data_IF_749598118823
#
_entry.id   IF_749598118823
#
_cell.length_a   1.000
_cell.length_b   1.000
_cell.length_c   1.000
_cell.angle_alpha   90.00
_cell.angle_beta   90.00
_cell.angle_gamma   90.00
#
_symmetry.space_group_name_H-M   'P 1'
#
loop_
_entity.id
_entity.type
_entity.pdbx_description
1 polymer ?
#
# COMPACT_ATOMS: atom_id res chain seq x y z
N UNK A 1 -19.24 -44.99 -18.35
CA UNK A 1 -18.32 -45.99 -17.12
C UNK A 1 -19.16 -45.98 -15.73
N UNK A 2 -19.34 -47.20 -15.23
CA UNK A 2 -20.50 -47.41 -14.35
C UNK A 2 -20.00 -47.80 -13.74
N UNK A 3 -19.67 -46.95 -12.48
CA UNK A 3 -19.43 -47.21 -10.89
C UNK A 3 -20.48 -47.58 -10.01
N UNK A 4 -20.43 -49.03 -9.91
CA UNK A 4 -21.37 -49.34 -9.00
C UNK A 4 -19.76 -49.78 -7.66
N UNK A 5 -20.54 -48.91 -6.86
CA UNK A 5 -20.02 -49.18 -5.63
C UNK A 5 -20.49 -49.39 -4.49
N UNK A 6 -20.40 -50.66 -4.03
CA UNK A 6 -20.93 -51.33 -2.49
C UNK A 6 -20.10 -50.75 -1.29
N UNK A 7 -21.19 -49.92 -0.64
CA UNK A 7 -21.09 -50.04 1.06
C UNK A 7 -21.84 -50.83 1.92
N UNK A 8 -22.33 -51.72 2.17
CA UNK A 8 -22.61 -52.17 3.63
C UNK A 8 -22.94 -51.37 4.76
N UNK A 9 -24.12 -51.85 5.36
CA UNK A 9 -24.48 -51.04 6.53
C UNK A 9 -23.95 -51.66 7.84
N UNK A 10 -23.51 -51.03 8.66
CA UNK A 10 -23.21 -50.67 9.60
C UNK A 10 -23.98 -49.80 10.81
N UNK A 11 -24.79 -50.44 11.53
CA UNK A 11 -25.62 -49.48 11.91
C UNK A 11 -25.58 -49.76 13.45
N UNK A 12 -24.95 -48.59 13.62
CA UNK A 12 -24.88 -47.74 15.01
C UNK A 12 -25.89 -46.59 15.53
N UNK A 13 -26.64 -46.97 16.48
CA UNK A 13 -27.99 -46.33 16.93
C UNK A 13 -27.54 -44.69 16.74
N UNK A 14 -28.22 -43.91 15.99
CA UNK A 14 -28.79 -42.46 16.12
C UNK A 14 -30.13 -42.26 15.28
N UNK A 15 -31.21 -41.87 15.70
CA UNK A 15 -32.86 -41.83 14.69
C UNK A 15 -32.19 -41.28 13.39
N UNK A 16 -32.52 -42.16 12.41
CA UNK A 16 -32.41 -41.92 11.23
C UNK A 16 -33.41 -40.97 10.27
N UNK A 17 -33.06 -40.07 10.48
CA UNK A 17 -33.72 -38.16 9.68
C UNK A 17 -34.04 -39.41 7.98
N UNK A 18 -35.46 -38.88 8.09
CA UNK A 18 -36.07 -40.00 6.61
C UNK A 18 -35.23 -39.56 5.23
N UNK A 19 -34.87 -40.31 4.78
CA UNK A 19 -34.53 -39.63 3.17
C UNK A 19 -34.50 -38.47 2.70
N UNK A 20 -35.68 -38.11 2.92
CA UNK A 20 -36.33 -36.90 2.70
C UNK A 20 -36.07 -35.52 3.07
N UNK A 21 -35.67 -35.90 4.80
CA UNK A 21 -34.72 -35.14 5.59
C UNK A 21 -33.55 -34.94 5.39
N UNK A 22 -32.92 -35.77 5.02
CA UNK A 22 -31.74 -35.82 4.87
C UNK A 22 -31.35 -34.99 3.35
N UNK A 23 -32.23 -35.33 2.58
CA UNK A 23 -31.66 -34.58 0.99
C UNK A 23 -31.94 -33.02 1.28
N UNK A 24 -33.32 -32.61 2.30
CA UNK A 24 -33.29 -31.06 2.53
C UNK A 24 -32.07 -30.62 3.35
N UNK A 25 -31.68 -31.44 4.33
CA UNK A 25 -30.54 -30.94 5.29
C UNK A 25 -29.37 -30.87 4.41
N UNK A 26 -28.58 -32.05 3.46
CA UNK A 26 -28.14 -31.55 2.51
C UNK A 26 -27.97 -30.45 1.47
N UNK A 27 -29.33 -30.27 0.80
CA UNK A 27 -29.15 -29.08 0.22
C UNK A 27 -29.15 -27.73 1.09
N UNK A 28 -29.60 -27.68 2.20
CA UNK A 28 -29.82 -26.38 2.82
C UNK A 28 -27.88 -26.10 3.06
N UNK A 29 -26.96 -27.44 3.52
CA UNK A 29 -25.87 -27.23 3.74
C UNK A 29 -25.25 -26.76 2.67
N UNK A 30 -25.63 -27.94 1.19
CA UNK A 30 -25.28 -27.20 -0.36
C UNK A 30 -25.30 -25.21 -0.34
N UNK A 31 -26.49 -24.93 -0.17
CA UNK A 31 -26.74 -23.77 -0.11
C UNK A 31 -25.56 -22.94 0.57
N UNK A 32 -25.63 -22.55 1.92
CA UNK A 32 -25.21 -22.47 2.62
C UNK A 32 -23.80 -22.24 2.25
N UNK A 33 -22.57 -23.39 1.90
CA UNK A 33 -21.57 -23.38 1.67
C UNK A 33 -21.76 -22.60 0.35
N UNK A 34 -22.28 -22.55 -0.89
CA UNK A 34 -22.54 -21.42 -1.90
C UNK A 34 -22.43 -20.06 -2.01
N UNK A 35 -22.99 -20.00 -0.82
CA UNK A 35 -23.30 -18.25 0.24
C UNK A 35 -21.68 -17.69 0.29
N UNK A 36 -21.26 -18.99 1.62
CA UNK A 36 -19.57 -18.88 1.96
C UNK A 36 -19.02 -18.43 0.41
N UNK A 37 -19.03 -19.09 -0.13
CA UNK A 37 -17.99 -19.24 -1.47
C UNK A 37 -18.46 -18.27 -2.21
N UNK A 38 -18.99 -17.28 -2.25
CA UNK A 38 -19.92 -15.94 -3.01
C UNK A 38 -19.04 -15.32 -2.34
N UNK A 39 -19.49 -15.54 -1.45
CA UNK A 39 -19.14 -14.19 -0.05
C UNK A 39 -17.88 -14.32 -0.08
N UNK A 40 -16.49 -15.15 0.09
CA UNK A 40 -15.29 -14.99 0.39
C UNK A 40 -14.85 -15.05 -1.57
N UNK A 41 -15.34 -15.05 -2.39
CA UNK A 41 -14.94 -14.23 -4.13
C UNK A 41 -14.99 -13.34 -3.99
N UNK A 42 -16.17 -12.39 -3.52
CA UNK A 42 -16.91 -11.21 -3.10
C UNK A 42 -15.48 -10.57 -2.45
N UNK A 43 -15.03 -11.01 -1.05
CA UNK A 43 -13.57 -10.50 -0.55
C UNK A 43 -12.52 -10.41 -1.12
N UNK A 44 -12.31 -11.23 -1.98
CA UNK A 44 -10.92 -11.20 -2.71
C UNK A 44 -10.80 -10.64 -3.91
N UNK A 45 -12.35 -10.34 -4.52
CA UNK A 45 -11.98 -8.94 -5.60
C UNK A 45 -12.10 -7.83 -5.18
N UNK A 46 -12.58 -7.52 -4.12
CA UNK A 46 -12.61 -6.32 -3.54
C UNK A 46 -10.88 -5.67 -3.10
N UNK A 47 -10.24 -7.25 -2.55
CA UNK A 47 -9.05 -7.22 -2.29
C UNK A 47 -8.40 -7.03 -3.29
N UNK A 48 -8.21 -7.56 -4.26
CA UNK A 48 -7.48 -7.47 -5.68
C UNK A 48 -7.39 -6.34 -5.99
N UNK A 49 -8.78 -5.59 -5.97
CA UNK A 49 -8.92 -4.19 -6.42
C UNK A 49 -8.36 -3.09 -6.21
N UNK A 50 -8.13 -3.34 -4.79
CA UNK A 50 -7.61 -2.71 -3.58
C UNK A 50 -6.01 -2.66 -3.79
N UNK A 51 -5.72 -3.90 -4.31
CA UNK A 51 -4.52 -3.93 -4.74
C UNK A 51 -3.62 -3.69 -6.11
N UNK A 52 -4.61 -3.65 -7.23
CA UNK A 52 -4.46 -2.99 -8.36
C UNK A 52 -4.58 -1.38 -8.25
N UNK A 53 -5.46 -0.91 -7.29
CA UNK A 53 -5.12 0.64 -7.28
C UNK A 53 -3.90 0.86 -6.88
N UNK A 54 -3.65 0.18 -5.58
CA UNK A 54 -1.83 0.04 -5.00
C UNK A 54 -0.83 0.25 -6.10
N UNK A 55 -1.15 -0.47 -6.97
CA UNK A 55 0.12 -0.60 -8.57
C UNK A 55 -0.36 0.88 -9.26
N UNK A 56 -1.09 1.41 -9.31
CA UNK A 56 -1.09 2.39 -9.93
C UNK A 56 -0.46 3.67 -9.79
N UNK A 57 -0.29 3.53 -7.68
CA UNK A 57 0.55 4.82 -7.43
C UNK A 57 2.10 4.11 -7.31
N UNK A 58 2.55 2.76 -7.74
CA UNK A 58 4.07 2.56 -7.70
C UNK A 58 4.64 2.89 -8.85
N UNK A 59 5.63 3.79 -8.44
CA UNK A 59 6.59 3.72 -9.74
C UNK A 59 7.18 3.50 -10.40
N UNK A 60 6.79 3.29 -11.99
CA UNK A 60 7.32 1.94 -13.12
C UNK A 60 6.57 0.73 -12.78
N UNK A 61 5.67 0.92 -11.88
CA UNK A 61 4.33 -0.43 -12.09
C UNK A 61 3.32 -0.35 -13.13
N UNK A 62 3.11 0.68 -14.03
CA UNK A 62 2.82 1.13 -14.95
C UNK A 62 3.35 1.54 -16.07
N UNK A 63 2.41 1.13 -17.08
CA UNK A 63 2.57 1.05 -18.51
C UNK A 63 2.24 0.18 -19.87
N UNK A 64 2.07 0.38 -21.06
CA UNK A 64 1.10 -0.13 -21.12
C UNK A 64 2.10 -1.96 -21.75
N UNK A 65 3.57 -1.52 -22.01
CA UNK A 65 4.39 -2.95 -22.27
C UNK A 65 4.68 -3.48 -21.15
N UNK A 66 4.83 -3.02 -19.89
CA UNK A 66 4.81 -3.39 -18.49
C UNK A 66 4.26 -4.64 -18.19
N UNK A 67 4.32 -5.79 -17.85
CA UNK A 67 3.87 -6.94 -17.21
C UNK A 67 3.21 -6.38 -15.79
N UNK A 68 1.83 -6.89 -15.47
CA UNK A 68 1.32 -6.93 -13.92
C UNK A 68 1.97 -7.61 -13.27
N UNK A 69 2.58 -6.40 -12.38
CA UNK A 69 3.39 -7.40 -11.15
C UNK A 69 2.67 -8.58 -10.35
N UNK A 70 3.37 -9.15 -9.80
CA UNK A 70 2.88 -10.19 -8.73
C UNK A 70 2.47 -9.66 -7.72
N UNK A 71 1.44 -10.56 -6.86
CA UNK A 71 1.23 -9.29 -5.22
C UNK A 71 2.46 -9.00 -4.72
N UNK A 72 3.40 -10.32 -4.37
CA UNK A 72 4.59 -10.26 -3.54
C UNK A 72 5.74 -9.15 -3.99
N UNK A 73 5.84 -8.82 -5.61
CA UNK A 73 6.34 -8.06 -6.33
C UNK A 73 6.01 -6.16 -5.83
N UNK A 74 4.27 -6.38 -5.37
CA UNK A 74 3.47 -5.24 -5.70
C UNK A 74 4.22 -4.49 -4.04
N UNK A 75 3.66 -5.66 -3.19
CA UNK A 75 3.83 -5.14 -1.61
C UNK A 75 5.29 -4.73 -1.11
N UNK A 76 6.08 -5.21 -2.08
CA UNK A 76 7.55 -4.90 -1.22
C UNK A 76 8.00 -3.86 -2.30
N UNK A 77 7.61 -3.27 -3.51
CA UNK A 77 8.38 -2.50 -4.12
C UNK A 77 7.23 -1.09 -3.75
N UNK A 78 5.78 -0.94 -2.84
CA UNK A 78 5.17 -0.13 -2.01
C UNK A 78 5.90 0.18 -0.83
N UNK A 79 6.35 -0.71 -0.19
CA UNK A 79 7.43 -0.68 1.25
C UNK A 79 8.35 -0.02 0.67
N UNK A 80 9.54 0.04 -0.36
CA UNK A 80 10.67 0.82 -0.63
C UNK A 80 10.21 1.78 -0.96
N UNK A 81 9.28 2.48 -1.83
CA UNK A 81 8.64 3.65 -2.08
C UNK A 81 8.12 4.43 -1.19
N UNK A 82 7.82 3.85 0.27
CA UNK A 82 7.52 4.69 1.65
C UNK A 82 8.42 5.20 1.48
N UNK A 83 9.85 4.27 2.10
CA UNK A 83 10.88 4.05 2.50
C UNK A 83 11.83 5.29 2.01
N UNK A 84 11.51 5.38 0.61
CA UNK A 84 12.51 6.58 -0.79
C UNK A 84 12.08 7.98 0.19
N UNK A 85 10.45 8.09 -0.41
CA UNK A 85 9.63 9.05 0.11
C UNK A 85 9.96 9.67 1.33
N UNK A 86 10.10 8.82 2.42
CA UNK A 86 10.41 9.69 3.37
C UNK A 86 12.30 10.37 3.55
N UNK A 87 12.59 9.43 3.36
CA UNK A 87 14.50 9.52 2.69
C UNK A 87 14.67 11.25 1.99
N UNK A 88 13.51 11.34 0.93
CA UNK A 88 13.49 11.95 -0.07
C UNK A 88 12.71 13.88 0.87
N UNK A 89 12.21 13.28 1.39
CA UNK A 89 11.69 14.41 2.76
C UNK A 89 12.43 15.11 4.00
N UNK A 90 13.41 14.14 4.27
CA UNK A 90 14.47 14.18 5.33
C UNK A 90 15.25 14.98 4.33
N UNK A 91 16.06 14.99 3.13
CA UNK A 91 16.99 15.30 2.77
C UNK A 91 16.94 16.72 2.03
N UNK A 92 15.65 16.99 1.73
CA UNK A 92 14.53 17.97 1.27
C UNK A 92 14.68 19.12 2.59
N UNK A 93 14.21 18.89 3.48
CA UNK A 93 14.50 19.51 4.84
C UNK A 93 15.56 19.97 5.49
N UNK A 94 16.71 19.12 5.09
CA UNK A 94 18.15 19.08 5.81
C UNK A 94 18.91 20.08 4.53
N UNK A 95 18.47 20.49 3.09
CA UNK A 95 18.51 21.57 2.15
C UNK A 95 18.15 22.69 2.14
N UNK A 96 16.65 22.32 2.74
CA UNK A 96 15.99 23.87 3.09
C UNK A 96 17.08 24.63 4.13
N UNK A 97 17.24 23.62 5.76
CA UNK A 97 17.84 24.16 6.92
C UNK A 97 19.53 24.63 6.88
N UNK A 98 19.71 24.48 5.73
CA UNK A 98 21.18 24.48 5.10
C UNK A 98 21.33 25.66 4.74
N UNK A 99 20.51 26.01 3.29
CA UNK A 99 19.59 27.30 2.96
C UNK A 99 19.60 28.46 3.72
N UNK A 100 18.48 28.30 4.67
CA UNK A 100 18.16 29.04 5.64
C UNK A 100 19.36 29.43 6.25
N UNK A 101 20.41 28.79 6.81
CA UNK A 101 21.70 29.30 7.91
C UNK A 101 22.17 30.05 6.77
N UNK A 102 22.69 29.65 5.36
CA UNK A 102 23.45 30.42 4.37
C UNK A 102 22.92 31.91 4.33
N UNK A 103 21.38 31.78 3.90
CA UNK A 103 20.73 33.62 4.23
C UNK A 103 20.52 34.26 5.38
N UNK A 104 20.61 33.44 6.93
CA UNK A 104 21.02 34.36 7.72
C UNK A 104 22.20 34.50 8.08
N UNK A 105 23.48 33.99 7.49
CA UNK A 105 24.60 34.26 7.43
C UNK A 105 25.43 35.31 6.79
N UNK A 106 24.95 35.64 5.68
CA UNK A 106 24.57 36.35 4.60
C UNK A 106 24.17 38.06 5.05
N UNK A 107 22.78 38.29 5.93
CA UNK A 107 22.44 39.08 6.64
C UNK A 107 23.24 39.88 7.46
N UNK A 108 24.17 38.83 8.29
CA UNK A 108 24.68 39.50 9.51
C UNK A 108 25.65 39.97 8.68
N UNK A 109 26.50 39.07 8.35
CA UNK A 109 27.64 39.91 6.89
C UNK A 109 27.54 41.38 6.40
N UNK A 110 26.12 41.57 6.07
CA UNK A 110 25.99 42.61 5.38
C UNK A 110 25.46 44.17 6.24
N UNK A 111 24.99 43.29 7.01
CA UNK A 111 24.68 44.44 8.42
C UNK A 111 26.40 45.53 9.17
N UNK A 112 27.40 44.74 8.76
CA UNK A 112 28.62 44.68 9.34
C UNK A 112 29.26 45.69 8.32
N UNK A 113 29.24 46.64 7.16
CA UNK A 113 29.74 47.22 6.19
C UNK A 113 29.19 48.32 6.50
N UNK A 114 30.14 49.08 7.94
CA UNK A 114 30.07 50.12 8.25
C UNK A 114 31.00 50.74 7.42
N UNK A 115 30.87 51.58 5.93
CA UNK A 115 31.86 52.44 5.37
C UNK A 115 32.60 53.29 6.38
N UNK A 116 33.93 53.69 5.84
CA UNK A 116 35.00 54.21 6.72
C UNK A 116 34.74 55.44 5.85
N UNK A 117 34.09 56.50 6.95
CA UNK A 117 33.96 57.82 6.57
C UNK A 117 35.60 58.12 6.61
N UNK A 118 34.90 59.15 5.30
CA UNK A 118 36.48 59.54 4.42
C UNK A 118 36.74 61.11 5.60
N UNK A 119 37.65 61.05 6.28
CA UNK A 119 38.81 62.25 6.52
C UNK A 119 38.00 63.49 5.84
N UNK A 120 37.06 64.30 6.39
CA UNK A 120 36.89 65.79 5.99
C UNK A 120 38.22 66.48 5.76
N UNK A 121 39.00 66.52 4.29
CA UNK A 121 39.91 67.53 4.09
C UNK A 121 39.25 68.51 4.36
N UNK A 122 39.65 69.69 6.08
CA UNK A 122 39.26 70.77 6.32
C UNK A 122 40.19 71.60 5.60
N UNK A 123 40.00 72.87 4.73
CA UNK A 123 40.75 73.21 3.79
C UNK A 123 41.31 74.33 4.75
N UNK A 124 42.84 74.40 4.49
CA UNK A 124 43.50 75.59 4.84
C UNK A 124 43.43 76.62 4.48
N UNK A 125 43.37 77.98 5.25
CA UNK A 125 43.61 79.42 4.66
C UNK A 125 42.41 80.14 4.54
#
# INVERSE_FOLDING_TARGET
MDDSEDNNAFRHGSRALSAQQRAVVGKMDSSLRKTINYRERCRMHDLNAALDELREVIPYAHGSTVRKLSKIATLLLAKNHIIMQNKAIEELRSTIDQLQTRLNNEKTATSGSKCPESPELSSAT
#
